data_IF_239726766437
#
_entry.id   IF_239726766437
#
_cell.length_a   1.000
_cell.length_b   1.000
_cell.length_c   1.000
_cell.angle_alpha   90.00
_cell.angle_beta   90.00
_cell.angle_gamma   90.00
#
_symmetry.space_group_name_H-M   'P 1'
#
loop_
_entity.id
_entity.type
_entity.pdbx_description
1 polymer ?
#
# COMPACT_ATOMS: atom_id res chain seq x y z
N UNK A 1 -19.82 -10.14 0.52
CA UNK A 1 -19.38 -8.70 -0.24
C UNK A 1 -17.99 -8.72 -0.36
N UNK A 2 -17.40 -9.21 -1.76
CA UNK A 2 -15.83 -8.93 -1.93
C UNK A 2 -15.45 -7.25 -1.84
N UNK A 3 -14.57 -7.09 -0.45
CA UNK A 3 -14.56 -5.72 -0.46
C UNK A 3 -13.81 -5.09 -1.81
N UNK A 4 -14.23 -4.30 -2.08
CA UNK A 4 -13.22 -3.57 -3.39
C UNK A 4 -12.43 -2.51 -2.78
N UNK A 5 -10.79 -3.14 -3.04
CA UNK A 5 -9.67 -1.93 -2.82
C UNK A 5 -10.02 -0.77 -3.45
N UNK A 6 -10.30 0.53 -2.71
CA UNK A 6 -10.42 1.52 -3.69
C UNK A 6 -8.78 2.03 -3.62
N UNK A 7 -8.55 2.64 -4.92
CA UNK A 7 -6.91 3.13 -5.17
C UNK A 7 -7.66 4.62 -4.90
N UNK A 8 -7.04 5.34 -4.56
CA UNK A 8 -6.76 6.82 -4.49
C UNK A 8 -5.20 7.81 -4.98
N UNK A 9 -5.17 8.36 -6.33
CA UNK A 9 -4.39 9.17 -6.35
C UNK A 9 -4.44 10.40 -5.35
N UNK A 10 -3.33 10.60 -4.57
CA UNK A 10 -3.04 11.89 -4.02
C UNK A 10 -2.73 13.23 -4.72
N UNK A 11 -1.43 12.58 -5.45
CA UNK A 11 -0.43 13.06 -6.54
C UNK A 11 -0.01 12.40 -7.18
N UNK A 12 0.97 12.64 -8.02
CA UNK A 12 1.60 12.01 -9.00
C UNK A 12 2.40 10.72 -8.35
N UNK A 13 3.36 11.34 -6.95
CA UNK A 13 4.07 10.84 -6.12
C UNK A 13 3.75 9.68 -4.76
N UNK A 14 2.49 10.22 -4.71
CA UNK A 14 1.68 9.84 -3.41
C UNK A 14 0.30 8.83 -3.75
N UNK A 15 -0.37 8.26 -3.27
CA UNK A 15 -1.15 6.93 -3.57
C UNK A 15 -1.66 6.44 -2.18
N UNK A 16 -2.25 5.93 -2.28
CA UNK A 16 -2.97 5.53 -1.22
C UNK A 16 -4.58 4.60 -1.13
N UNK A 17 -4.43 3.23 -0.79
CA UNK A 17 -5.53 2.24 -1.15
C UNK A 17 -6.52 1.51 0.40
N UNK A 18 -7.65 2.03 0.22
CA UNK A 18 -8.02 1.46 1.55
C UNK A 18 -9.13 0.14 0.78
N UNK A 19 -9.20 -1.16 1.82
CA UNK A 19 -9.83 -1.85 2.36
C UNK A 19 -10.26 -2.50 3.54
N UNK A 20 -11.47 -2.22 3.67
CA UNK A 20 -12.37 -2.92 5.06
C UNK A 20 -11.72 -2.27 6.31
N UNK A 21 -11.80 -0.46 6.03
CA UNK A 21 -11.46 0.42 6.77
C UNK A 21 -9.76 0.55 7.02
N UNK A 22 -9.28 -0.58 6.23
CA UNK A 22 -7.64 -0.58 6.50
C UNK A 22 -6.70 0.41 5.24
N UNK A 23 -5.87 1.57 5.93
CA UNK A 23 -5.13 2.37 4.94
C UNK A 23 -3.84 1.79 4.67
N UNK A 24 -3.65 1.86 3.57
CA UNK A 24 -1.79 1.64 2.79
C UNK A 24 -1.67 2.98 2.07
N UNK A 25 -0.53 3.09 2.42
CA UNK A 25 -0.01 4.81 1.56
C UNK A 25 0.72 4.22 0.62
N UNK A 26 1.44 4.97 -0.11
CA UNK A 26 2.59 4.57 -0.97
C UNK A 26 2.83 6.24 -1.24
N UNK A 27 4.42 6.19 -1.32
CA UNK A 27 5.33 7.28 -1.62
C UNK A 27 6.05 7.04 -2.01
N UNK A 28 7.06 7.85 -3.31
CA UNK A 28 8.14 7.70 -4.32
C UNK A 28 8.99 8.25 -3.59
N UNK A 29 9.87 7.74 -2.86
CA UNK A 29 11.73 8.44 -2.93
C UNK A 29 12.43 8.26 -4.09
N UNK A 30 12.31 9.54 -4.11
CA UNK A 30 13.40 9.89 -5.20
C UNK A 30 15.22 10.05 -5.05
N UNK A 31 15.89 9.10 -5.44
CA UNK A 31 16.58 8.98 -5.01
C UNK A 31 17.69 8.47 -6.14
N UNK A 32 17.50 8.84 -7.37
CA UNK A 32 18.47 8.79 -8.82
C UNK A 32 18.13 6.95 -8.85
N UNK A 33 19.63 6.43 -8.65
CA UNK A 33 19.54 5.18 -9.19
C UNK A 33 18.79 4.29 -8.01
N UNK A 34 18.79 4.60 -6.83
CA UNK A 34 18.16 4.02 -5.85
C UNK A 34 16.54 4.77 -5.59
N UNK A 35 15.96 4.86 -6.52
CA UNK A 35 14.28 5.61 -6.32
C UNK A 35 13.39 4.53 -6.43
N UNK A 36 12.45 4.52 -5.71
CA UNK A 36 11.69 3.58 -4.53
C UNK A 36 10.37 3.50 -4.89
N UNK A 37 9.46 3.25 -4.25
CA UNK A 37 7.88 3.41 -3.52
C UNK A 37 7.96 2.72 -2.13
N UNK A 38 8.13 3.41 -1.26
CA UNK A 38 7.88 3.40 0.11
C UNK A 38 6.27 2.82 0.08
N UNK A 39 6.04 1.57 0.65
CA UNK A 39 4.55 1.34 1.14
C UNK A 39 4.58 1.43 2.78
N UNK A 40 3.59 1.94 3.12
CA UNK A 40 3.08 2.77 4.73
C UNK A 40 1.81 1.60 5.01
N UNK A 41 1.92 1.28 6.46
CA UNK A 41 0.88 0.29 6.72
C UNK A 41 0.48 1.58 7.90
N UNK A 42 -0.64 1.91 8.20
CA UNK A 42 -0.80 3.11 9.74
C UNK A 42 0.43 4.40 9.79
N UNK A 43 1.02 4.63 8.79
CA UNK A 43 2.06 5.73 8.88
C UNK A 43 3.56 5.12 8.38
N UNK A 44 3.66 3.65 8.73
CA UNK A 44 5.19 2.79 8.86
C UNK A 44 5.57 2.38 7.79
N UNK A 45 6.79 1.88 7.19
CA UNK A 45 7.13 2.35 6.36
C UNK A 45 6.76 0.13 6.31
N UNK A 46 5.78 -0.29 5.81
CA UNK A 46 5.81 -1.73 5.67
C UNK A 46 6.86 -2.47 5.04
N UNK A 47 7.13 -1.93 3.57
CA UNK A 47 8.12 -2.25 2.71
C UNK A 47 8.52 -1.60 1.30
N UNK A 48 9.65 -1.75 0.52
CA UNK A 48 9.89 -0.62 -0.48
C UNK A 48 10.11 -2.10 -1.69
N UNK A 49 9.37 -1.00 -3.16
CA UNK A 49 9.25 -1.93 -3.89
C UNK A 49 9.88 -0.50 -5.78
N UNK A 50 10.15 -1.39 -6.45
CA UNK A 50 11.31 -0.98 -7.50
C UNK A 50 10.23 -0.08 -8.02
N UNK A 51 9.20 -0.40 -8.45
CA UNK A 51 7.95 0.21 -8.99
C UNK A 51 6.18 0.19 -8.80
N UNK A 52 5.29 1.01 -9.61
CA UNK A 52 4.23 1.13 -8.39
C UNK A 52 3.38 0.20 -8.67
N UNK A 53 3.82 -0.82 -9.70
CA UNK A 53 2.97 -1.85 -10.02
C UNK A 53 3.09 -3.36 -8.65
N UNK A 54 4.53 -3.53 -8.75
CA UNK A 54 5.14 -4.34 -7.07
C UNK A 54 4.32 -3.57 -5.89
N UNK A 55 4.41 -2.10 -5.53
CA UNK A 55 4.18 -1.75 -4.57
C UNK A 55 2.42 -2.40 -4.69
N UNK A 56 1.61 -2.17 -5.99
CA UNK A 56 0.07 -2.23 -5.77
C UNK A 56 -0.07 -3.63 -5.20
N UNK A 57 1.05 -4.61 -5.99
CA UNK A 57 0.33 -5.98 -5.45
C UNK A 57 0.90 -6.21 -4.28
N UNK A 58 2.14 -5.96 -3.70
CA UNK A 58 2.61 -6.03 -2.14
C UNK A 58 1.38 -5.67 -1.29
N UNK A 59 1.20 -4.12 -1.65
CA UNK A 59 -0.39 -3.50 -0.48
C UNK A 59 -1.79 -4.51 -0.71
N UNK A 60 -1.96 -5.07 -1.75
CA UNK A 60 -2.80 -5.86 -1.79
C UNK A 60 -2.89 -7.54 -0.94
N UNK A 61 -1.97 -7.75 -1.02
CA UNK A 61 -1.50 -8.55 0.18
C UNK A 61 -1.51 -8.21 1.39
N UNK A 62 -0.88 -7.02 1.65
CA UNK A 62 -0.80 -6.82 3.30
C UNK A 62 -2.48 -6.23 3.45
N UNK A 63 -3.22 -5.88 2.94
CA UNK A 63 -4.73 -5.50 3.35
C UNK A 63 -5.42 -7.04 3.54
N UNK A 64 -5.26 -7.95 2.73
CA UNK A 64 -5.87 -9.68 2.77
C UNK A 64 -5.06 -10.06 4.47
N UNK A 65 -4.31 -9.97 4.83
CA UNK A 65 -3.34 -10.69 5.58
C UNK A 65 -3.75 -9.73 6.83
N UNK A 66 -3.97 -8.90 6.79
CA UNK A 66 -4.56 -7.73 8.08
C UNK A 66 -6.35 -7.86 8.30
N UNK A 67 -6.89 -8.05 7.25
CA UNK A 67 -8.02 -8.46 7.29
C UNK A 67 -8.23 -10.32 7.60
N UNK A 68 -7.66 -11.02 7.51
CA UNK A 68 -7.56 -12.10 8.23
C UNK A 68 -7.22 -12.59 9.79
N UNK A 69 -6.34 -11.53 10.16
CA UNK A 69 -5.87 -11.39 11.73
C UNK A 69 -7.14 -10.79 11.99
N UNK A 70 -7.90 -9.86 11.53
CA UNK A 70 -9.11 -9.11 12.30
C UNK A 70 -10.50 -10.18 12.07
N UNK A 71 -10.49 -11.98 11.75
CA UNK A 71 -11.59 -12.32 11.60
C UNK A 71 -10.97 -13.36 12.48
N UNK A 72 -9.95 -13.63 12.61
CA UNK A 72 -9.14 -14.42 13.69
C UNK A 72 -9.31 -14.15 15.32
N UNK A 73 -9.82 -13.10 15.62
CA UNK A 73 -9.75 -12.69 17.35
C UNK A 73 -11.13 -12.36 16.85
#
# INVERSE_FOLDING_TARGET
MTERTTWIELTALNFMAEAAGQRIGFSYEAAGFQSRWAVLLNGAVAGYRSDLMEARGFARELLRECRTDRLAA
#
